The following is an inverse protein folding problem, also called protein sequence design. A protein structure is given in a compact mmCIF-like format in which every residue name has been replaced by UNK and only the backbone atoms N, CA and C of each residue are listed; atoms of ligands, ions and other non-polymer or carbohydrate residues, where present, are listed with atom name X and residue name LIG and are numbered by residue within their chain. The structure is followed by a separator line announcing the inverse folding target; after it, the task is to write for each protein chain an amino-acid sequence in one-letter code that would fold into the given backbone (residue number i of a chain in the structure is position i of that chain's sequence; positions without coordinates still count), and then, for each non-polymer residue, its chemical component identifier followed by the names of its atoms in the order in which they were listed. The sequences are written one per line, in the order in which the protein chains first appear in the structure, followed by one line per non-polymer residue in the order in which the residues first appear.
data_IF_902248323069
#
_entry.id   IF_902248323069
#
_cell.length_a   1.000
_cell.length_b   1.000
_cell.length_c   1.000
_cell.angle_alpha   90.00
_cell.angle_beta   90.00
_cell.angle_gamma   90.00
#
_symmetry.space_group_name_H-M   'P 1'
#
loop_
_entity.id
_entity.type
_entity.pdbx_description
1 polymer ?
#
# COMPACT_ATOMS: atom_id res chain seq x y z
N UNK A 1 -14.14 0.73 -8.79
CA UNK A 1 -13.93 0.80 -7.40
C UNK A 1 -13.84 -0.12 -6.72
N UNK A 2 -12.62 -0.43 -5.72
CA UNK A 2 -12.23 -1.39 -4.69
C UNK A 2 -13.47 -2.35 -4.56
N UNK A 3 -12.82 -3.69 -4.45
CA UNK A 3 -13.77 -4.69 -3.46
C UNK A 3 -14.25 -4.83 -2.63
N UNK A 4 -13.19 -3.76 -2.04
CA UNK A 4 -13.10 -3.85 -0.04
C UNK A 4 -12.39 -2.26 0.15
N UNK A 5 -13.05 -1.43 0.59
CA UNK A 5 -12.24 -0.42 1.07
C UNK A 5 -11.16 -0.39 1.90
N UNK A 6 -9.88 0.21 1.63
CA UNK A 6 -8.47 0.02 2.57
C UNK A 6 -8.85 0.88 3.14
N UNK A 7 -8.52 0.47 4.55
CA UNK A 7 -8.78 1.73 5.91
C UNK A 7 -7.35 1.42 6.65
N UNK A 8 -7.23 2.62 7.05
CA UNK A 8 -5.92 2.87 7.76
C UNK A 8 -6.39 3.78 9.06
N UNK A 9 -5.81 3.19 10.27
CA UNK A 9 -6.01 3.94 11.87
C UNK A 9 -4.38 4.50 12.00
N UNK A 10 -4.78 5.49 12.45
CA UNK A 10 -4.20 6.41 13.13
C UNK A 10 -4.57 6.49 14.73
N UNK A 11 -3.16 6.06 15.77
CA UNK A 11 -4.02 5.74 17.17
C UNK A 11 -2.75 7.14 17.77
N UNK A 12 -3.44 7.07 19.28
CA UNK A 12 -3.05 8.18 20.09
C UNK A 12 -1.56 7.40 20.56
N UNK A 13 -0.98 7.84 21.49
CA UNK A 13 -0.55 7.61 22.78
C UNK A 13 -0.73 6.23 24.05
N UNK A 14 -2.50 6.96 23.82
CA UNK A 14 -3.03 5.70 24.91
C UNK A 14 -3.47 4.51 23.96
N UNK A 15 -3.21 4.40 22.45
CA UNK A 15 -3.70 3.42 21.99
C UNK A 15 -5.17 2.83 21.14
N UNK A 16 -5.67 4.34 21.37
CA UNK A 16 -7.29 4.97 20.84
C UNK A 16 -7.06 5.26 19.37
N UNK A 17 -8.04 4.85 18.42
CA UNK A 17 -8.14 5.69 17.22
C UNK A 17 -8.42 7.11 17.65
N UNK A 18 -7.60 7.91 16.82
CA UNK A 18 -7.57 8.72 16.86
C UNK A 18 -8.38 9.33 14.77
N UNK A 19 -7.54 9.39 14.20
CA UNK A 19 -8.65 9.00 12.97
C UNK A 19 -8.36 7.29 11.91
N UNK A 20 -9.38 8.05 11.39
CA UNK A 20 -9.40 6.69 9.98
C UNK A 20 -9.89 7.03 8.83
N UNK A 21 -8.63 6.71 8.10
CA UNK A 21 -8.17 6.82 6.37
C UNK A 21 -9.08 5.83 5.61
N UNK A 22 -10.13 5.92 4.48
CA UNK A 22 -10.61 5.14 4.05
C UNK A 22 -10.80 5.56 2.38
N UNK A 23 -9.58 4.48 1.71
CA UNK A 23 -9.48 4.60 0.05
C UNK A 23 -10.21 3.45 -0.53
N UNK A 24 -11.25 4.13 -1.51
CA UNK A 24 -12.24 3.42 -2.20
C UNK A 24 -12.05 3.49 -3.21
N UNK A 25 -10.97 3.77 -4.10
CA UNK A 25 -10.50 4.13 -5.59
C UNK A 25 -9.08 4.37 -5.68
N UNK A 26 -8.38 3.68 -6.02
CA UNK A 26 -7.17 3.96 -6.66
C UNK A 26 -7.10 4.80 -7.89
N UNK A 27 -6.69 5.79 -7.96
CA UNK A 27 -6.59 6.84 -9.06
C UNK A 27 -5.45 6.03 -10.26
N UNK A 28 -5.75 6.20 -11.35
CA UNK A 28 -4.66 5.70 -12.63
C UNK A 28 -3.41 6.14 -12.69
N UNK A 29 -3.07 7.44 -11.99
CA UNK A 29 -1.72 7.50 -12.15
C UNK A 29 -0.89 7.04 -10.56
N UNK A 30 -1.71 6.69 -9.45
CA UNK A 30 -1.63 6.00 -8.39
C UNK A 30 -1.63 4.61 -9.06
N UNK A 31 -2.43 3.83 -9.64
CA UNK A 31 -2.00 2.08 -10.10
C UNK A 31 -0.62 2.13 -11.09
N UNK A 32 -0.48 3.10 -12.28
CA UNK A 32 1.13 2.87 -12.74
C UNK A 32 2.13 3.08 -12.05
N UNK A 33 1.90 3.85 -10.89
CA UNK A 33 3.28 4.16 -10.14
C UNK A 33 3.24 3.08 -9.14
N UNK A 34 2.46 2.76 -8.51
CA UNK A 34 2.24 1.18 -7.84
C UNK A 34 2.91 0.05 -8.93
N UNK A 35 2.74 0.13 -10.12
CA UNK A 35 2.79 -0.79 -11.03
C UNK A 35 4.63 -1.12 -10.79
N UNK A 36 5.00 0.24 -11.02
CA UNK A 36 6.55 0.48 -10.99
C UNK A 36 7.30 0.01 -9.66
N UNK A 37 6.55 0.43 -8.26
CA UNK A 37 6.78 -0.03 -6.96
C UNK A 37 7.35 -1.44 -7.02
N UNK A 38 5.81 -2.37 -7.11
CA UNK A 38 6.11 -3.86 -7.33
C UNK A 38 6.57 -4.54 -8.37
N UNK A 39 6.95 -4.17 -9.40
CA UNK A 39 7.84 -4.81 -10.22
C UNK A 39 9.42 -4.86 -9.69
N UNK A 40 9.95 -3.53 -9.36
CA UNK A 40 10.98 -3.66 -8.52
C UNK A 40 11.29 -4.58 -7.23
N UNK A 41 10.33 -4.40 -6.04
CA UNK A 41 10.10 -5.31 -5.56
C UNK A 41 10.32 -6.52 -5.55
N UNK A 42 9.61 -7.02 -6.67
CA UNK A 42 9.78 -8.41 -7.36
C UNK A 42 10.76 -8.95 -7.71
N UNK A 43 12.29 -8.39 -7.92
CA UNK A 43 13.04 -8.19 -8.30
C UNK A 43 14.68 -7.41 -7.19
N UNK A 44 14.39 -7.02 -6.16
CA UNK A 44 14.72 -7.30 -5.29
C UNK A 44 14.62 -8.41 -4.12
N UNK A 45 15.55 -9.09 -3.95
CA UNK A 45 15.76 -10.22 -2.44
C UNK A 45 15.74 -9.50 -0.94
N UNK A 46 16.23 -7.89 -1.26
CA UNK A 46 15.77 -6.69 -0.11
C UNK A 46 14.71 -6.26 0.63
N UNK A 47 14.00 -7.55 2.07
CA UNK A 47 12.84 -6.57 2.38
C UNK A 47 12.76 -5.91 2.78
N UNK A 48 13.33 -4.79 3.63
CA UNK A 48 13.67 -3.64 3.94
C UNK A 48 13.50 -2.43 3.65
N UNK A 49 14.20 -2.01 2.38
CA UNK A 49 14.45 -0.87 1.69
C UNK A 49 13.10 -0.47 0.57
N UNK A 50 12.46 -1.43 0.94
CA UNK A 50 10.86 -2.15 0.11
C UNK A 50 9.97 -1.36 1.08
N UNK A 51 9.88 -0.97 2.16
CA UNK A 51 8.62 -1.20 2.90
C UNK A 51 8.56 0.44 3.18
N UNK A 52 10.11 1.12 2.91
CA UNK A 52 10.45 2.98 3.52
C UNK A 52 9.59 3.50 2.37
N UNK A 53 9.50 2.54 0.65
CA UNK A 53 9.16 3.02 -0.86
C UNK A 53 7.72 2.65 -0.45
N UNK A 54 7.12 1.33 -0.30
CA UNK A 54 5.68 1.39 0.18
C UNK A 54 4.74 2.52 0.99
N UNK A 55 5.37 2.50 2.04
CA UNK A 55 5.20 3.42 3.38
C UNK A 55 4.88 5.00 2.53
N UNK A 56 5.81 5.39 1.55
CA UNK A 56 6.14 6.72 0.94
C UNK A 56 4.49 6.46 -0.14
N UNK A 57 4.76 5.39 -0.61
CA UNK A 57 3.58 5.02 -1.92
C UNK A 57 2.04 5.44 -1.01
N UNK A 58 1.91 4.96 0.09
CA UNK A 58 0.96 4.72 0.90
C UNK A 58 0.47 6.28 1.18
N UNK A 59 1.29 6.89 1.33
CA UNK A 59 0.95 8.63 2.19
C UNK A 59 0.57 9.02 0.80
N UNK A 60 0.74 8.90 -0.55
CA UNK A 60 1.00 9.43 -1.87
C UNK A 60 -0.65 8.92 -2.08
N UNK A 61 -0.48 8.17 -1.83
CA UNK A 61 -2.27 7.33 -2.75
C UNK A 61 -3.91 7.61 -1.44
N UNK A 62 -3.20 8.18 -0.43
CA UNK A 62 -4.27 8.57 0.49
C UNK A 62 -3.83 10.65 0.40
N UNK A 63 -2.95 10.77 -0.73
CA UNK A 63 -3.14 11.99 -0.57
C UNK A 63 -2.57 13.30 0.14
N UNK A 64 -1.12 12.22 0.88
CA UNK A 64 -0.29 13.09 2.14
C UNK A 64 -1.82 13.17 3.05
N UNK A 65 -2.56 12.89 3.40
CA UNK A 65 -3.28 13.01 4.45
C UNK A 65 -2.60 12.75 5.86
N UNK A 66 -1.64 11.97 5.49
CA UNK A 66 -0.92 11.35 7.08
C UNK A 66 0.74 11.09 6.12
N UNK A 67 1.65 11.32 7.27
CA UNK A 67 2.89 11.19 6.70
C UNK A 67 3.72 10.34 6.86
N UNK A 68 4.77 9.71 6.53
CA UNK A 68 5.27 8.23 6.65
C UNK A 68 5.70 8.14 8.28
N UNK A 69 6.41 9.59 9.02
CA UNK A 69 6.56 9.28 10.25
C UNK A 69 5.15 8.87 11.30
N UNK A 70 3.95 9.75 11.05
CA UNK A 70 2.68 9.07 11.57
C UNK A 70 2.42 7.78 11.31
N UNK A 71 2.89 6.88 10.09
CA UNK A 71 2.36 6.16 9.93
C UNK A 71 3.75 5.16 10.92
N UNK A 72 5.08 5.60 11.01
CA UNK A 72 5.80 4.82 11.79
C UNK A 72 5.66 4.48 13.13
N UNK A 73 5.40 6.07 13.73
CA UNK A 73 5.00 6.17 15.34
C UNK A 73 3.48 5.77 15.76
N UNK A 74 2.50 6.10 14.80
CA UNK A 74 0.93 6.26 14.99
C UNK A 74 0.11 5.24 14.57
N UNK A 75 0.60 4.62 13.33
CA UNK A 75 -0.11 2.93 12.83
C UNK A 75 0.31 1.92 13.25
N UNK A 76 -0.36 0.90 13.28
CA UNK A 76 -0.42 -0.52 13.31
C UNK A 76 0.46 -1.13 12.50
N UNK A 77 1.57 -2.12 12.73
CA UNK A 77 2.26 -2.27 11.46
C UNK A 77 1.31 -3.61 10.63
N UNK A 78 0.57 -4.07 11.30
CA UNK A 78 -0.63 -5.12 10.44
C UNK A 78 -1.43 -4.74 9.72
N UNK A 79 -2.01 -3.65 9.91
CA UNK A 79 -3.12 -2.27 9.13
C UNK A 79 -2.06 -2.06 8.39
N UNK A 80 -0.73 -1.13 8.37
CA UNK A 80 -0.28 -0.84 6.82
C UNK A 80 0.31 -1.94 6.21
N UNK A 81 0.44 -3.06 6.77
CA UNK A 81 1.18 -4.14 5.63
C UNK A 81 -0.36 -4.76 4.85
N UNK A 82 -0.98 -4.92 5.86
CA UNK A 82 -2.71 -5.22 4.68
C UNK A 82 -3.30 -4.56 3.96
N UNK A 83 -3.04 -3.03 4.19
CA UNK A 83 -2.86 -2.07 3.26
C UNK A 83 -1.85 -2.07 1.88
N UNK A 84 -1.01 -2.16 2.03
CA UNK A 84 -0.05 -2.59 1.13
C UNK A 84 -0.51 -3.79 0.21
N UNK A 85 -0.92 -4.89 0.98
CA UNK A 85 -1.25 -6.18 0.24
C UNK A 85 -2.30 -5.75 -0.46
N UNK A 86 -3.44 -5.57 0.45
CA UNK A 86 -4.91 -5.17 -0.66
C UNK A 86 -4.51 -4.66 -1.84
N UNK A 87 -3.67 -3.26 -1.53
CA UNK A 87 -3.46 -2.37 -3.15
C UNK A 87 -2.35 -3.45 -4.28
N UNK A 88 -1.61 -3.98 -3.59
CA UNK A 88 -1.12 -4.73 -4.83
C UNK A 88 -1.97 -5.88 -5.58
N UNK A 89 -2.54 -6.69 -4.62
CA UNK A 89 -3.72 -7.42 -5.35
C UNK A 89 -5.35 -6.69 -5.78
N UNK A 90 -5.01 -5.52 -5.76
CA UNK A 90 -6.13 -4.94 -6.57
C UNK A 90 -5.22 -4.93 -7.75
N UNK A 91 -4.11 -3.77 -7.98
CA UNK A 91 -3.68 -3.53 -9.17
C UNK A 91 -3.55 -4.99 -10.01
N UNK A 92 -2.61 -6.17 -9.61
CA UNK A 92 -2.50 -6.96 -9.64
C UNK A 92 -3.83 -7.73 -10.71
N UNK A 93 -4.98 -7.82 -9.86
CA UNK A 93 -6.21 -8.47 -10.10
C UNK A 93 -6.87 -7.14 -11.95
N UNK A 94 -6.49 -6.04 -12.20
CA UNK A 94 -6.74 -5.16 -12.56
C UNK A 94 -6.03 -4.93 -14.08
N UNK A 95 -4.16 -5.20 -13.27
CA UNK A 95 -3.09 -5.39 -14.83
C UNK A 95 -3.96 -6.63 -15.49
N UNK A 96 -4.27 -6.63 -16.53
CA UNK A 96 -3.97 -7.59 -17.52
C UNK A 96 -3.01 -8.23 -18.20
N UNK A 97 -1.58 -7.80 -17.43
CA UNK A 97 -0.28 -7.61 -18.16
C UNK A 97 0.30 -8.88 -16.93
N UNK A 98 -0.38 -8.72 -15.91
CA UNK A 98 0.58 -8.86 -14.12
C UNK A 98 0.20 -10.52 -13.57
N UNK A 99 -0.99 -11.54 -14.95
CA UNK A 99 -0.75 -12.64 -14.89
C UNK A 99 -0.02 -13.10 -15.97
N UNK A 100 0.68 -12.72 -16.53
CA UNK A 100 1.49 -12.79 -17.91
C UNK A 100 3.08 -13.47 -17.20
N UNK A 101 2.91 -13.91 -16.23
CA UNK A 101 4.79 -14.86 -15.59
C UNK A 101 4.18 -15.84 -15.78
N UNK A 102 4.35 -16.69 -16.98
CA UNK A 102 4.63 -18.63 -16.79
C UNK A 102 5.49 -19.02 -15.89
N UNK A 103 5.05 -20.26 -14.82
CA UNK A 103 5.87 -20.17 -14.17
C UNK A 103 6.62 -21.63 -14.91
N UNK A 104 7.83 -21.46 -14.90
CA UNK A 104 8.96 -21.68 -15.58
C UNK A 104 8.76 -23.06 -14.43
N UNK A 105 8.28 -24.41 -15.68
CA UNK A 105 8.85 -25.77 -14.91
C UNK A 105 10.01 -26.08 -14.59
#
# INVERSE_FOLDING_TARGET
MLKKPIELHIYDDNGEVKETYKLCIIPWGMMKKAVSVFDKLSESKNESGDIDEMTGFLCDLFKNRFTPDDLNEHADAKEVMAAISAVSAEIISTNPNAEAEPQKK
#
